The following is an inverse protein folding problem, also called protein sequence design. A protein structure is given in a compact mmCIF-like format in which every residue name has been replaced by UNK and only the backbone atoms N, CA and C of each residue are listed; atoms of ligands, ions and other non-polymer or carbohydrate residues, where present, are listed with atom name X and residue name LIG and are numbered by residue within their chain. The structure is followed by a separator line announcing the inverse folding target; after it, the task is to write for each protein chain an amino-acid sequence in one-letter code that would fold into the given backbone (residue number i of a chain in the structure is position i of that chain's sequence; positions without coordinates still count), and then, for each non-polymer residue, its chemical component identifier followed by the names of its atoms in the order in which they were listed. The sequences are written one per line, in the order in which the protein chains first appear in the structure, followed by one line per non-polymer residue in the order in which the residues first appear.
data_IF_346742591676
#
_entry.id   IF_346742591676
#
_cell.length_a   1.000
_cell.length_b   1.000
_cell.length_c   1.000
_cell.angle_alpha   90.00
_cell.angle_beta   90.00
_cell.angle_gamma   90.00
#
_symmetry.space_group_name_H-M   'P 1'
#
loop_
_entity.id
_entity.type
_entity.pdbx_description
1 polymer ?
#
# COMPACT_ATOMS: atom_id res chain seq x y z
N UNK A 1 13.46 9.94 4.65
CA UNK A 1 12.13 9.82 4.16
C UNK A 1 11.28 10.13 5.95
N UNK A 2 10.47 10.92 5.75
CA UNK A 2 9.10 10.98 7.00
C UNK A 2 8.21 10.46 6.90
N UNK A 3 7.38 9.85 8.29
CA UNK A 3 6.72 8.92 8.58
C UNK A 3 5.13 9.75 7.92
N UNK A 4 4.59 9.34 6.76
CA UNK A 4 3.27 10.07 6.66
C UNK A 4 1.93 9.29 7.64
N UNK A 5 1.04 10.20 8.00
CA UNK A 5 0.18 9.95 8.33
C UNK A 5 -0.70 9.44 7.58
N UNK A 6 -1.70 8.29 8.18
CA UNK A 6 -2.81 7.62 7.01
C UNK A 6 -4.21 8.81 6.88
N UNK A 7 -4.20 9.54 7.48
CA UNK A 7 -5.50 10.71 7.80
C UNK A 7 -4.78 11.72 6.63
N UNK A 8 -3.61 12.35 6.59
CA UNK A 8 -2.49 12.94 5.33
C UNK A 8 -2.83 12.43 4.43
N UNK A 9 -1.87 11.57 3.86
CA UNK A 9 -2.09 10.89 2.41
C UNK A 9 -2.22 9.43 2.73
N UNK A 10 -2.32 8.35 1.91
CA UNK A 10 -2.96 6.71 1.57
C UNK A 10 -1.68 6.61 0.96
N UNK A 11 -0.47 5.64 0.19
CA UNK A 11 0.35 5.35 -0.55
C UNK A 11 0.15 4.98 -2.10
N UNK A 12 -1.69 5.12 -2.50
CA UNK A 12 -2.20 4.73 -3.61
C UNK A 12 -2.22 6.16 -3.85
N UNK A 13 -2.09 7.21 -3.41
CA UNK A 13 -1.98 8.73 -4.33
C UNK A 13 -0.31 8.76 -4.90
N UNK A 14 0.85 8.18 -4.57
CA UNK A 14 1.89 8.11 -4.94
C UNK A 14 1.56 7.27 -6.18
N UNK A 15 1.11 6.03 -6.48
CA UNK A 15 1.01 5.47 -7.70
C UNK A 15 -0.01 6.26 -9.16
N UNK A 16 0.84 6.07 -9.98
CA UNK A 16 0.23 6.45 -11.43
C UNK A 16 -0.63 6.27 -11.63
N UNK A 17 -1.77 6.95 -12.13
CA UNK A 17 -3.07 6.88 -12.56
C UNK A 17 -3.76 5.24 -13.13
N UNK A 18 -2.63 5.41 -14.19
CA UNK A 18 -3.14 3.88 -15.14
C UNK A 18 -2.32 2.74 -14.53
N UNK A 19 -1.90 2.38 -13.41
CA UNK A 19 -1.43 1.20 -13.00
C UNK A 19 -2.03 0.55 -12.55
N UNK A 20 -1.93 -0.71 -13.08
CA UNK A 20 -2.84 -2.40 -12.77
C UNK A 20 -1.75 -2.76 -11.45
N UNK A 21 -1.28 -2.36 -10.81
CA UNK A 21 -0.64 -2.54 -9.53
C UNK A 21 -1.80 -2.86 -8.60
N UNK A 22 -1.74 -3.69 -8.04
CA UNK A 22 -2.89 -4.71 -7.00
C UNK A 22 -2.14 -4.66 -5.52
N UNK A 23 -0.94 -4.24 -5.58
CA UNK A 23 -0.32 -4.16 -4.25
C UNK A 23 0.59 -3.27 -3.99
N UNK A 24 0.91 -2.39 -2.94
CA UNK A 24 2.16 -1.86 -2.54
C UNK A 24 2.53 -2.18 -0.79
N UNK A 25 3.79 -2.45 -1.24
CA UNK A 25 4.18 -3.80 0.31
C UNK A 25 5.02 -1.33 0.65
N UNK A 26 4.48 -1.26 1.82
CA UNK A 26 5.12 -0.44 2.89
C UNK A 26 5.07 -0.62 4.10
N UNK A 27 6.03 0.36 4.87
CA UNK A 27 6.30 0.22 5.68
C UNK A 27 4.84 1.22 7.01
N UNK A 28 4.59 0.57 7.91
CA UNK A 28 3.58 0.97 8.91
C UNK A 28 3.41 0.97 10.21
N UNK A 29 3.31 2.26 10.79
CA UNK A 29 3.34 2.05 12.18
C UNK A 29 1.95 2.23 12.64
N UNK A 30 2.02 0.83 13.47
CA UNK A 30 0.30 0.83 15.02
C UNK A 30 0.11 0.82 15.98
N UNK A 31 -0.93 1.23 16.01
CA UNK A 31 -1.00 1.26 17.80
C UNK A 31 -1.58 0.54 18.97
N UNK A 32 -1.59 -0.80 18.21
CA UNK A 32 -2.57 -1.68 18.49
C UNK A 32 -1.90 -3.28 18.92
N UNK A 33 -2.02 -3.86 20.43
CA UNK A 33 -1.26 -4.90 20.40
C UNK A 33 0.43 -5.36 20.59
N UNK A 34 0.92 -4.43 20.26
CA UNK A 34 2.49 -4.88 19.53
C UNK A 34 2.97 -2.91 18.42
N UNK A 35 3.28 -2.45 19.74
CA UNK A 35 3.85 -1.16 19.18
C UNK A 35 4.91 -1.35 18.05
N UNK A 36 4.87 -0.78 17.23
CA UNK A 36 5.81 -0.93 16.47
C UNK A 36 5.68 -0.93 14.83
N UNK A 37 7.12 -0.68 14.25
CA UNK A 37 7.22 -0.59 12.78
C UNK A 37 7.04 -2.00 12.34
N UNK A 38 6.20 -2.22 11.30
CA UNK A 38 6.14 -3.33 10.47
C UNK A 38 6.16 -3.10 9.11
N UNK A 39 6.28 -4.34 8.17
CA UNK A 39 5.59 -3.90 7.10
C UNK A 39 4.55 -4.88 6.81
N UNK A 40 3.55 -3.71 5.73
CA UNK A 40 2.45 -4.31 5.42
C UNK A 40 2.28 -3.73 4.15
N UNK A 41 1.26 -5.11 3.18
CA UNK A 41 0.68 -4.46 2.19
C UNK A 41 -1.04 -3.75 1.84
N UNK A 42 -0.66 -2.57 0.81
CA UNK A 42 -2.38 -1.90 0.69
C UNK A 42 -2.53 -3.04 -0.49
N UNK A 43 -3.32 -2.97 -0.88
CA UNK A 43 -4.15 -4.06 -1.88
C UNK A 43 -5.56 -4.13 -1.92
N UNK A 44 -5.64 -4.31 -3.36
CA UNK A 44 -6.87 -4.16 -4.02
C UNK A 44 -6.54 -5.40 -4.88
N UNK A 45 -7.98 -5.77 -5.19
CA UNK A 45 -8.52 -6.60 -6.44
C UNK A 45 -9.25 -6.38 -7.30
N UNK A 46 -8.76 -7.44 -8.69
CA UNK A 46 -10.02 -6.93 -9.85
C UNK A 46 -11.05 -7.49 -9.39
N UNK A 47 -12.16 -6.83 -9.59
CA UNK A 47 -13.81 -7.40 -9.65
C UNK A 47 -14.26 -7.72 -10.48
N UNK A 48 -14.36 -7.19 -11.59
CA UNK A 48 -14.67 -7.80 -12.76
C UNK A 48 -13.44 -7.16 -14.30
N UNK A 49 -13.48 -8.31 -14.82
CA UNK A 49 -12.84 -7.88 -16.43
C UNK A 49 -13.35 -8.24 -17.47
N UNK A 50 -13.69 -6.85 -17.93
CA UNK A 50 -14.83 -6.69 -19.28
C UNK A 50 -14.09 -6.67 -20.81
N UNK A 51 -14.16 -7.88 -21.34
CA UNK A 51 -13.49 -8.47 -22.46
C UNK A 51 -13.95 -7.38 -23.58
N UNK A 52 -15.06 -6.49 -23.52
CA UNK A 52 -15.09 -5.30 -24.66
C UNK A 52 -14.40 -4.40 -24.59
N UNK A 53 -13.76 -3.61 -23.54
CA UNK A 53 -13.46 -2.33 -23.39
C UNK A 53 -11.72 -2.56 -22.80
N UNK A 54 -11.27 -3.84 -22.93
CA UNK A 54 -10.07 -4.54 -21.97
C UNK A 54 -9.76 -3.77 -20.75
N UNK A 55 -11.17 -3.43 -20.18
CA UNK A 55 -10.64 -2.69 -18.84
C UNK A 55 -10.82 -3.61 -17.49
N UNK A 56 -9.97 -3.43 -17.04
CA UNK A 56 -9.86 -4.12 -15.31
C UNK A 56 -10.87 -3.16 -14.58
N UNK A 57 -12.24 -3.47 -13.90
CA UNK A 57 -12.31 -2.54 -12.86
C UNK A 57 -11.94 -3.45 -11.60
N UNK A 58 -11.38 -2.46 -10.64
CA UNK A 58 -10.84 -2.75 -9.47
C UNK A 58 -11.47 -2.38 -8.10
N UNK A 59 -11.69 -3.14 -7.24
CA UNK A 59 -11.67 -3.05 -5.87
C UNK A 59 -11.47 -1.46 -5.44
N UNK A 60 -12.13 -1.10 -4.10
CA UNK A 60 -11.51 -0.08 -3.26
C UNK A 60 -10.24 -0.18 -2.85
N UNK A 61 -8.89 0.24 -2.38
CA UNK A 61 -8.08 -0.25 -1.96
C UNK A 61 -7.98 -0.56 0.02
N UNK A 62 -7.70 -1.52 0.12
CA UNK A 62 -7.89 -1.96 1.70
C UNK A 62 -6.33 -2.28 2.19
N UNK A 63 -6.66 -2.29 3.26
CA UNK A 63 -4.97 -2.79 3.81
C UNK A 63 -5.12 -4.28 4.11
N UNK A 64 -4.16 -4.72 4.34
CA UNK A 64 -4.34 -6.07 4.26
C UNK A 64 -4.90 -6.40 5.57
N UNK A 65 -5.24 -8.08 6.01
CA UNK A 65 -6.10 -8.46 7.22
C UNK A 65 -5.37 -8.56 8.78
N UNK A 66 -4.89 -7.97 8.55
CA UNK A 66 -3.65 -7.57 10.00
C UNK A 66 -3.44 -5.84 10.56
N UNK A 67 -4.06 -5.23 9.41
CA UNK A 67 -4.30 -3.35 9.62
C UNK A 67 -5.28 -2.69 10.45
N UNK A 68 -5.41 -3.39 11.63
CA UNK A 68 -6.42 -2.97 12.13
C UNK A 68 -6.47 -1.72 13.25
N UNK A 69 -4.80 -1.35 13.25
CA UNK A 69 -4.79 0.44 13.65
C UNK A 69 -3.48 0.68 12.66
N UNK A 70 -3.62 1.47 11.69
CA UNK A 70 -2.18 1.62 11.51
C UNK A 70 -2.28 3.63 11.52
N UNK A 71 -1.17 3.83 12.34
CA UNK A 71 -1.53 5.12 12.05
C UNK A 71 -0.38 6.11 11.16
N UNK A 72 0.51 5.61 10.90
CA UNK A 72 1.50 6.23 10.17
C UNK A 72 2.24 5.24 8.56
N UNK A 73 2.47 5.71 7.38
CA UNK A 73 3.11 4.22 6.57
C UNK A 73 4.83 5.15 6.01
N UNK A 74 5.08 4.34 5.76
CA UNK A 74 6.63 5.50 4.57
C UNK A 74 6.50 4.26 3.53
N UNK A 75 6.90 4.46 2.54
CA UNK A 75 7.70 3.66 1.48
C UNK A 75 8.64 3.24 1.61
N UNK A 76 9.14 1.76 1.23
CA UNK A 76 10.23 0.97 1.60
C UNK A 76 11.18 1.61 1.21
N UNK A 77 12.79 1.82 1.98
CA UNK A 77 13.95 2.74 1.48
C UNK A 77 14.40 1.77 0.83
N UNK A 78 15.05 1.82 -0.11
CA UNK A 78 16.10 1.70 -1.54
C UNK A 78 16.50 0.74 -0.73
N UNK A 79 16.37 -0.91 -1.38
CA UNK A 79 17.90 -1.35 -0.87
C UNK A 79 19.00 -0.91 -1.24
N UNK A 80 20.09 -1.77 -0.19
CA UNK A 80 21.58 -0.95 -0.07
C UNK A 80 22.22 -1.68 -1.42
N UNK A 81 22.64 -0.51 -2.31
CA UNK A 81 23.58 -1.23 -3.45
C UNK A 81 24.72 -1.79 -2.96
N UNK A 82 24.55 -2.65 -3.49
CA UNK A 82 25.53 -3.76 -2.80
C UNK A 82 26.77 -3.77 -3.52
N UNK A 83 27.81 -2.44 -3.66
CA UNK A 83 28.93 -2.25 -4.11
C UNK A 83 29.79 -3.66 -3.68
N UNK A 84 29.86 -4.07 -4.83
CA UNK A 84 30.40 -5.62 -5.67
C UNK A 84 31.60 -5.62 -6.59
#
# INVERSE_FOLDING_TARGET
MEWISVKDRLPEDDLPIDTDRLMIKVLVCSTSGKYGVRTLFRQRWTMNWDPKTDTSTYAPWEWSRHALNITHWMPLPEPPKEDH
#
